data_IF_532366426362
#
_entry.id   IF_532366426362
#
_cell.length_a   1.000
_cell.length_b   1.000
_cell.length_c   1.000
_cell.angle_alpha   90.00
_cell.angle_beta   90.00
_cell.angle_gamma   90.00
#
_symmetry.space_group_name_H-M   'P 1'
#
loop_
_entity.id
_entity.type
_entity.pdbx_description
1 polymer ?
#
# COMPACT_ATOMS: atom_id res chain seq x y z
N UNK A 1 -0.19 12.84 -30.18
CA UNK A 1 0.62 13.56 -29.17
C UNK A 1 0.37 12.49 -28.09
N UNK A 2 1.30 12.20 -27.61
CA UNK A 2 1.20 11.23 -26.57
C UNK A 2 1.00 11.77 -25.54
N UNK A 3 -0.09 10.90 -25.29
CA UNK A 3 -0.90 11.19 -23.50
C UNK A 3 -0.26 10.78 -22.49
N UNK A 4 0.14 11.62 -21.58
CA UNK A 4 1.26 11.90 -20.36
C UNK A 4 0.46 11.19 -19.47
N UNK A 5 0.80 9.68 -19.02
CA UNK A 5 0.26 8.74 -17.87
C UNK A 5 0.69 9.46 -16.71
N UNK A 6 -0.22 9.54 -15.56
CA UNK A 6 0.24 9.95 -13.97
C UNK A 6 0.35 8.95 -13.42
N UNK A 7 1.55 8.37 -13.03
CA UNK A 7 1.77 7.33 -11.50
C UNK A 7 1.45 8.31 -10.39
N UNK A 8 0.14 7.50 -9.72
CA UNK A 8 0.01 7.23 -8.52
C UNK A 8 0.40 6.87 -7.51
N UNK A 9 1.52 6.93 -6.57
CA UNK A 9 1.99 6.47 -5.36
C UNK A 9 1.60 6.33 -4.17
N UNK A 10 0.76 5.03 -3.71
CA UNK A 10 0.03 5.06 -2.11
C UNK A 10 0.87 3.94 -1.64
N UNK A 11 1.61 4.48 -0.21
CA UNK A 11 2.39 3.70 0.32
C UNK A 11 1.78 2.49 1.39
N UNK A 12 2.48 1.93 1.56
CA UNK A 12 1.88 0.78 3.02
C UNK A 12 1.26 1.61 4.30
N UNK A 13 1.11 0.86 5.14
CA UNK A 13 1.01 1.28 6.68
C UNK A 13 2.54 1.63 7.64
N UNK A 14 2.08 2.32 8.37
CA UNK A 14 3.11 3.04 8.92
C UNK A 14 4.40 3.53 8.19
N UNK A 15 4.39 4.03 7.10
CA UNK A 15 4.91 4.53 6.15
C UNK A 15 4.27 5.88 5.70
N UNK A 16 5.66 6.61 4.89
CA UNK A 16 4.68 7.86 4.32
C UNK A 16 5.35 8.19 2.50
N UNK A 17 4.75 9.18 2.03
CA UNK A 17 5.21 9.08 0.93
C UNK A 17 6.45 8.80 0.43
N UNK A 18 7.85 9.15 1.71
CA UNK A 18 8.74 9.07 1.44
C UNK A 18 9.40 8.00 0.73
N UNK A 19 8.79 6.74 1.18
CA UNK A 19 8.49 5.88 1.00
C UNK A 19 9.27 5.33 -0.29
N UNK A 20 8.54 5.78 -1.01
CA UNK A 20 9.04 5.80 -2.41
C UNK A 20 10.58 6.76 -3.14
N UNK A 21 10.92 7.75 -2.07
CA UNK A 21 12.58 8.12 -2.27
C UNK A 21 13.53 7.53 -3.18
N UNK A 22 13.65 6.12 -2.82
CA UNK A 22 14.68 5.21 -3.93
C UNK A 22 14.43 5.13 -5.44
N UNK A 23 12.95 5.14 -5.57
CA UNK A 23 11.99 4.44 -6.40
C UNK A 23 11.94 6.02 -7.77
N UNK A 24 11.47 7.04 -7.29
CA UNK A 24 11.40 8.26 -8.37
C UNK A 24 12.74 8.54 -9.03
N UNK A 25 13.90 8.42 -8.44
CA UNK A 25 14.79 8.75 -9.51
C UNK A 25 14.61 7.34 -10.54
N UNK A 26 13.89 6.36 -10.68
CA UNK A 26 14.04 5.61 -11.45
C UNK A 26 12.95 5.33 -12.55
N UNK A 27 11.73 6.68 -12.24
CA UNK A 27 9.92 6.87 -12.76
C UNK A 27 10.61 8.01 -13.86
N UNK A 28 9.65 7.75 -14.96
CA UNK A 28 10.34 8.53 -16.00
C UNK A 28 8.79 9.47 -16.36
N UNK A 29 8.25 10.32 -16.26
CA UNK A 29 6.93 10.87 -16.58
C UNK A 29 6.54 11.40 -15.51
N UNK A 30 5.27 12.06 -14.93
CA UNK A 30 4.36 12.60 -14.14
C UNK A 30 4.09 11.38 -13.14
N UNK A 31 4.71 12.43 -12.04
CA UNK A 31 4.64 11.27 -10.54
C UNK A 31 4.15 11.60 -9.28
N UNK A 32 3.24 11.50 -8.99
CA UNK A 32 2.81 11.99 -7.15
C UNK A 32 2.66 10.74 -6.36
N UNK A 33 3.63 11.10 -5.38
CA UNK A 33 3.58 10.06 -4.29
C UNK A 33 2.48 10.62 -3.47
N UNK A 34 1.66 10.45 -2.74
CA UNK A 34 0.75 11.05 -1.79
C UNK A 34 1.05 10.52 -0.12
N UNK A 35 1.05 11.13 0.49
CA UNK A 35 0.58 11.08 2.29
C UNK A 35 -0.57 10.51 2.21
N UNK A 36 -0.89 9.37 2.82
CA UNK A 36 -2.28 9.33 3.27
C UNK A 36 -2.50 10.00 4.93
N UNK A 37 -3.68 10.71 5.24
CA UNK A 37 -3.83 11.03 6.25
C UNK A 37 -3.03 10.73 7.63
N UNK A 38 -2.73 11.78 8.89
CA UNK A 38 -1.90 11.48 10.36
C UNK A 38 -0.41 11.48 9.91
N UNK A 39 -0.44 11.70 8.56
CA UNK A 39 1.48 11.49 8.32
C UNK A 39 1.63 12.97 7.33
N UNK A 40 2.62 12.95 7.01
CA UNK A 40 4.07 14.38 6.92
C UNK A 40 3.30 16.01 6.35
N UNK A 41 2.12 15.93 7.76
CA UNK A 41 1.83 17.23 7.77
C UNK A 41 0.26 17.40 7.31
N UNK A 42 -0.21 16.04 7.30
CA UNK A 42 -1.61 16.02 6.94
C UNK A 42 -2.06 15.64 8.41
N UNK A 43 -2.46 16.27 9.12
CA UNK A 43 -3.00 15.62 9.91
C UNK A 43 -4.53 15.44 10.45
N UNK A 44 -4.38 14.35 10.98
CA UNK A 44 -6.07 13.69 11.04
C UNK A 44 -5.83 13.04 12.55
N UNK A 45 -6.98 12.55 12.98
CA UNK A 45 -6.96 11.58 14.30
C UNK A 45 -7.04 10.12 13.97
N UNK A 46 -5.57 9.23 13.82
CA UNK A 46 -5.66 7.72 13.83
C UNK A 46 -6.48 6.77 14.75
N UNK A 47 -6.92 7.29 15.26
CA UNK A 47 -8.00 6.73 16.55
C UNK A 47 -9.48 6.72 15.65
N UNK A 48 -9.39 7.00 14.75
CA UNK A 48 -11.05 7.43 14.19
C UNK A 48 -10.73 7.08 12.41
N UNK A 49 -9.48 7.49 12.02
CA UNK A 49 -9.35 7.44 10.53
C UNK A 49 -10.10 6.35 9.72
N UNK A 50 -10.83 6.88 8.48
CA UNK A 50 -11.25 5.62 7.78
C UNK A 50 -10.48 5.46 6.72
N UNK A 51 -11.01 3.84 6.45
CA UNK A 51 -10.51 3.99 4.55
C UNK A 51 -11.43 5.09 3.87
N UNK A 52 -12.47 5.50 3.80
CA UNK A 52 -13.65 6.57 3.32
C UNK A 52 -12.23 8.07 3.17
N UNK A 53 -11.50 8.60 4.79
CA UNK A 53 -10.95 9.56 4.72
C UNK A 53 -9.72 9.39 3.87
N UNK A 54 -9.16 8.14 4.01
CA UNK A 54 -7.93 8.00 2.84
C UNK A 54 -8.18 8.41 1.84
N UNK A 55 -9.32 7.53 0.97
CA UNK A 55 -9.80 7.50 -0.65
C UNK A 55 -9.65 9.14 -0.84
N UNK A 56 -10.53 9.87 0.09
CA UNK A 56 -10.83 11.36 -0.04
C UNK A 56 -9.49 12.36 -0.01
N UNK A 57 -8.97 11.78 0.77
CA UNK A 57 -7.38 12.48 1.02
C UNK A 57 -6.83 12.11 -0.33
N UNK A 58 -6.68 11.59 -0.95
CA UNK A 58 -5.66 10.56 -1.92
C UNK A 58 -6.47 11.11 -3.46
N UNK A 59 -7.64 11.47 -3.30
CA UNK A 59 -8.57 11.77 -4.64
C UNK A 59 -8.42 13.34 -4.44
N UNK A 60 -8.08 14.18 -3.76
CA UNK A 60 -7.70 15.49 -3.31
C UNK A 60 -6.82 15.92 -3.63
N UNK A 61 -5.31 15.15 -3.12
CA UNK A 61 -4.20 15.29 -3.97
C UNK A 61 -4.11 15.36 -5.71
N UNK A 62 -4.70 14.44 -5.92
CA UNK A 62 -5.10 13.70 -7.45
C UNK A 62 -5.72 15.16 -8.28
N UNK A 63 -6.93 15.55 -7.37
CA UNK A 63 -7.37 16.61 -7.95
C UNK A 63 -6.38 17.94 -8.06
N UNK A 64 -5.83 18.54 -6.90
CA UNK A 64 -4.86 19.66 -6.86
C UNK A 64 -3.42 19.54 -7.79
N UNK A 65 -3.12 18.25 -8.19
CA UNK A 65 -2.07 17.91 -9.10
C UNK A 65 -2.50 17.72 -10.75
N UNK A 66 -4.03 18.03 -10.84
CA UNK A 66 -4.57 18.10 -11.74
C UNK A 66 -3.94 17.51 -13.09
N UNK A 67 -3.05 16.46 -12.93
CA UNK A 67 -3.23 15.15 -13.90
C UNK A 67 -3.97 15.29 -15.48
N UNK A 68 -3.78 16.02 -16.38
CA UNK A 68 -4.38 15.43 -17.89
C UNK A 68 -5.06 14.42 -18.56
N UNK A 69 -3.57 13.50 -18.04
CA UNK A 69 -3.85 11.85 -18.83
C UNK A 69 -4.30 11.24 -17.81
N UNK A 70 -4.45 9.97 -17.91
CA UNK A 70 -4.36 8.69 -17.43
C UNK A 70 -4.14 8.43 -16.33
N UNK A 71 -4.43 7.97 -15.08
CA UNK A 71 -4.01 7.33 -14.21
C UNK A 71 -3.17 5.62 -13.94
N UNK A 72 -2.28 5.78 -12.93
CA UNK A 72 -2.07 4.23 -13.19
C UNK A 72 -1.72 4.82 -10.89
N UNK A 73 -2.89 3.50 -10.46
CA UNK A 73 -2.68 3.34 -8.99
C UNK A 73 -1.33 2.59 -9.19
N UNK A 74 -0.17 3.00 -8.46
CA UNK A 74 0.46 2.30 -7.91
C UNK A 74 0.45 1.52 -6.19
N UNK A 75 0.03 0.48 -5.55
CA UNK A 75 -0.26 0.41 -4.20
C UNK A 75 0.70 -0.35 -3.61
N UNK A 76 1.09 -0.18 -2.55
CA UNK A 76 1.89 -1.24 -1.70
C UNK A 76 0.97 -1.94 -0.78
N UNK A 77 1.45 -2.88 0.14
CA UNK A 77 1.03 -3.24 1.08
C UNK A 77 -1.05 -2.80 1.56
N UNK A 78 -0.80 -2.53 2.92
CA UNK A 78 -2.33 -1.74 3.15
C UNK A 78 -2.60 -0.49 2.17
N UNK A 79 -1.49 -0.21 1.66
CA UNK A 79 -2.44 1.08 0.36
C UNK A 79 -3.12 0.25 -0.66
N UNK A 80 -3.15 -1.18 -0.49
CA UNK A 80 -4.45 -2.00 -1.45
C UNK A 80 -5.85 -1.41 -1.06
N UNK A 81 -5.87 -1.28 0.41
CA UNK A 81 -7.19 -0.89 0.61
C UNK A 81 -7.86 0.29 0.19
N UNK A 82 -6.85 1.07 -0.03
CA UNK A 82 -7.35 2.51 -0.46
C UNK A 82 -8.17 2.29 -2.07
N UNK A 83 -7.49 1.42 -3.20
CA UNK A 83 -7.20 1.52 -4.20
C UNK A 83 -9.11 1.15 -4.68
N UNK A 84 -9.55 0.69 -4.54
CA UNK A 84 -10.93 0.42 -4.63
C UNK A 84 -11.98 1.78 -4.49
N UNK A 85 -11.75 2.39 -3.12
CA UNK A 85 -12.29 3.54 -3.50
C UNK A 85 -11.66 4.44 -4.38
N UNK A 86 -10.56 4.92 -4.68
CA UNK A 86 -10.06 6.24 -5.57
C UNK A 86 -10.43 5.41 -6.73
N UNK A 87 -10.46 4.00 -7.28
CA UNK A 87 -11.18 3.69 -8.56
C UNK A 87 -12.46 4.04 -8.82
N UNK A 88 -13.30 3.62 -8.07
CA UNK A 88 -14.44 4.59 -8.10
C UNK A 88 -14.73 6.17 -8.24
N UNK A 89 -13.78 6.75 -7.19
CA UNK A 89 -14.03 8.07 -7.24
C UNK A 89 -14.18 9.17 -8.54
N UNK A 90 -13.05 8.60 -9.28
CA UNK A 90 -12.13 8.96 -10.34
C UNK A 90 -12.47 8.41 -11.71
N UNK A 91 -13.83 7.69 -11.57
CA UNK A 91 -15.03 7.41 -12.63
C UNK A 91 -14.37 7.72 -13.94
N UNK A 92 -13.59 6.50 -14.57
CA UNK A 92 -12.99 5.69 -15.88
C UNK A 92 -11.30 6.62 -16.27
N UNK A 93 -11.04 7.48 -15.11
CA UNK A 93 -9.89 7.95 -15.15
C UNK A 93 -8.78 7.01 -14.57
N UNK A 94 -8.51 6.21 -14.43
CA UNK A 94 -7.95 5.38 -14.29
C UNK A 94 -7.22 4.23 -15.20
N UNK A 95 -6.41 3.95 -15.53
CA UNK A 95 -6.15 2.97 -16.93
C UNK A 95 -5.85 1.98 -16.42
N UNK A 96 -4.63 1.41 -14.93
CA UNK A 96 -4.39 0.64 -14.83
C UNK A 96 -3.97 0.70 -13.14
N UNK A 97 -4.04 -0.60 -12.59
CA UNK A 97 -3.37 -0.81 -11.46
C UNK A 97 -2.18 -1.63 -11.15
N UNK A 98 -1.27 -1.63 -10.40
CA UNK A 98 -0.17 -2.06 -10.08
C UNK A 98 -0.12 -2.14 -8.27
N UNK A 99 -0.33 -3.46 -8.20
CA UNK A 99 -0.99 -4.07 -6.59
C UNK A 99 1.17 -4.66 -6.14
N UNK A 100 1.69 -3.83 -5.27
CA UNK A 100 2.87 -4.65 -4.98
C UNK A 100 2.24 -5.13 -3.29
N UNK A 101 2.68 -6.81 -3.24
CA UNK A 101 2.53 -7.51 -2.08
C UNK A 101 1.01 -6.59 -1.39
N UNK A 102 0.37 -6.10 -1.80
CA UNK A 102 -0.96 -5.12 -1.35
C UNK A 102 -2.01 -5.74 -0.75
N UNK A 103 -2.80 -5.70 -0.02
CA UNK A 103 -3.92 -6.58 0.66
C UNK A 103 -4.72 -5.89 -0.11
N UNK A 104 -5.32 -7.54 -0.34
CA UNK A 104 -6.79 -7.18 -1.13
C UNK A 104 -7.35 -8.07 -0.51
N UNK A 105 -8.42 -7.74 0.16
CA UNK A 105 -9.39 -8.94 1.18
C UNK A 105 -10.64 -9.06 -0.04
N UNK A 106 -11.02 -10.47 0.61
CA UNK A 106 -12.48 -10.84 -0.38
C UNK A 106 -13.52 -9.45 -0.67
N UNK A 107 -14.10 -9.87 -1.41
CA UNK A 107 -15.66 -8.73 -2.03
C UNK A 107 -16.28 -8.70 -0.51
N UNK A 108 -15.88 -7.20 0.06
CA UNK A 108 -16.59 -6.97 1.03
C UNK A 108 -16.48 -7.34 2.56
N UNK A 109 -14.67 -8.05 2.38
CA UNK A 109 -14.05 -8.60 3.31
C UNK A 109 -12.97 -7.17 4.11
N UNK A 110 -12.51 -7.44 5.18
CA UNK A 110 -11.37 -6.01 5.88
C UNK A 110 -10.04 -6.77 5.55
N UNK A 111 -9.27 -5.67 5.83
CA UNK A 111 -7.76 -5.48 5.71
C UNK A 111 -7.03 -6.62 6.28
N UNK A 112 -7.46 -6.67 7.98
CA UNK A 112 -7.69 -8.05 8.51
C UNK A 112 -7.83 -9.12 8.52
N UNK A 113 -8.29 -9.52 6.95
CA UNK A 113 -8.55 -10.56 6.90
C UNK A 113 -7.59 -11.86 5.89
N UNK A 114 -6.41 -10.53 5.48
CA UNK A 114 -5.40 -10.53 5.11
C UNK A 114 -4.40 -10.92 6.11
N UNK A 115 -4.50 -10.98 7.17
CA UNK A 115 -3.06 -10.79 8.09
C UNK A 115 -2.98 -12.66 8.17
N UNK A 116 -1.92 -12.59 8.49
CA UNK A 116 -1.72 -13.92 9.55
C UNK A 116 -1.85 -14.48 10.44
N UNK A 117 -2.59 -15.29 10.55
CA UNK A 117 -3.67 -16.21 11.67
C UNK A 117 -3.80 -15.24 13.30
N UNK A 118 -2.43 -15.37 13.24
CA UNK A 118 -1.60 -14.79 14.36
C UNK A 118 -2.19 -13.25 15.03
N UNK A 119 -1.47 -12.91 13.78
CA UNK A 119 -1.28 -11.19 13.88
C UNK A 119 -2.84 -10.66 14.43
N UNK A 120 -3.45 -11.45 13.08
CA UNK A 120 -5.58 -11.22 13.27
C UNK A 120 -5.93 -11.15 14.10
N UNK A 121 -5.77 -12.52 15.22
CA UNK A 121 -6.32 -12.62 16.33
C UNK A 121 -5.71 -11.65 17.57
N UNK A 122 -4.09 -11.43 17.82
CA UNK A 122 -3.71 -10.45 18.61
C UNK A 122 -4.33 -9.14 18.09
N UNK A 123 -4.40 -8.36 17.24
CA UNK A 123 -4.79 -7.48 16.51
C UNK A 123 -6.37 -7.07 17.15
N UNK A 124 -7.41 -8.35 17.09
CA UNK A 124 -8.88 -8.12 17.37
C UNK A 124 -9.05 -8.45 18.67
N UNK A 125 -8.03 -8.73 19.69
CA UNK A 125 -8.26 -8.96 20.92
C UNK A 125 -7.64 -7.82 21.58
N UNK A 126 -6.73 -6.85 21.06
CA UNK A 126 -6.14 -5.90 21.24
C UNK A 126 -6.98 -4.82 20.84
N UNK A 127 -7.65 -4.67 20.00
CA UNK A 127 -9.37 -3.08 19.34
C UNK A 127 -9.70 -3.94 20.55
N UNK A 128 -11.15 -5.11 20.56
CA UNK A 128 -11.53 -5.16 22.20
C UNK A 128 -11.83 -4.93 23.17
N UNK A 129 -10.09 -5.44 23.85
CA UNK A 129 -9.50 -4.76 25.62
C UNK A 129 -9.77 -3.42 25.04
N UNK A 130 -9.54 -2.37 23.74
CA UNK A 130 -9.53 -0.83 24.05
C UNK A 130 -10.50 -0.44 24.10
N UNK A 131 -11.65 -1.15 23.42
CA UNK A 131 -12.90 -0.56 23.21
C UNK A 131 -13.63 -0.74 24.45
N UNK A 132 -13.37 -1.95 25.23
CA UNK A 132 -14.15 -1.86 26.56
C UNK A 132 -13.12 -1.50 27.58
N UNK A 133 -12.08 -0.57 27.83
CA UNK A 133 -11.77 0.61 28.45
C UNK A 133 -11.67 1.89 28.25
N UNK A 134 -13.14 2.38 26.76
CA UNK A 134 -13.00 3.34 26.56
C UNK A 134 -11.83 4.29 25.93
N UNK A 135 -11.06 3.66 25.22
CA UNK A 135 -9.58 3.71 24.76
C UNK A 135 -9.67 3.87 23.31
N UNK A 136 -9.19 4.57 23.11
CA UNK A 136 -8.24 4.91 21.57
C UNK A 136 -7.56 3.80 21.35
N UNK A 137 -7.12 3.60 20.13
CA UNK A 137 -5.93 2.55 19.91
C UNK A 137 -5.41 2.92 18.58
N UNK A 138 -4.07 2.95 18.38
CA UNK A 138 -3.36 3.21 17.09
C UNK A 138 -2.40 2.28 17.11
N UNK A 139 -1.72 1.74 15.51
CA UNK A 139 -0.67 0.79 15.37
C UNK A 139 0.71 1.51 15.76
N UNK A 140 1.69 0.88 15.89
CA UNK A 140 3.02 1.38 16.47
C UNK A 140 3.37 1.77 14.81
N UNK A 141 4.07 2.78 14.13
CA UNK A 141 4.71 2.21 13.19
C UNK A 141 5.57 0.98 12.62
N UNK A 142 5.91 0.38 11.56
CA UNK A 142 7.39 -0.63 11.63
C UNK A 142 8.14 -0.37 12.61
N UNK A 143 9.29 -1.27 13.45
CA UNK A 143 9.97 -1.21 14.37
C UNK A 143 11.11 -0.42 13.74
N UNK A 144 11.14 0.61 15.07
CA UNK A 144 12.56 1.82 14.84
C UNK A 144 13.88 1.49 14.72
N UNK A 145 14.18 0.36 15.67
CA UNK A 145 15.16 -0.39 15.76
C UNK A 145 15.75 -1.28 14.97
N UNK A 146 16.80 -1.71 13.89
CA UNK A 146 17.14 -2.22 12.67
C UNK A 146 17.71 -3.30 12.91
N UNK A 147 17.34 -4.48 14.48
CA UNK A 147 17.25 -5.93 14.62
C UNK A 147 16.09 -5.84 14.41
N UNK A 148 14.67 -5.64 15.10
CA UNK A 148 13.43 -5.72 15.43
C UNK A 148 13.15 -5.17 13.75
N UNK A 149 13.48 -4.54 12.81
CA UNK A 149 13.13 -4.54 11.62
C UNK A 149 13.61 -5.72 11.05
N UNK A 150 15.22 -5.86 10.88
CA UNK A 150 15.39 -7.08 10.09
C UNK A 150 14.22 -8.63 10.52
N UNK A 151 14.13 -8.69 11.88
CA UNK A 151 13.15 -9.31 12.43
C UNK A 151 11.78 -9.49 11.82
N UNK A 152 11.75 -8.60 11.58
CA UNK A 152 9.77 -8.24 11.16
C UNK A 152 9.83 -8.23 9.64
N UNK A 153 10.79 -8.03 8.79
CA UNK A 153 10.75 -7.60 7.34
C UNK A 153 11.74 -8.55 6.67
N UNK A 154 12.56 -9.47 7.47
CA UNK A 154 13.35 -10.25 7.02
C UNK A 154 12.73 -10.84 5.96
N UNK A 155 13.92 -11.70 4.97
CA UNK A 155 13.35 -12.42 3.19
C UNK A 155 14.44 -11.97 2.78
N UNK A 156 15.02 -11.10 2.93
CA UNK A 156 16.28 -10.50 1.66
C UNK A 156 16.95 -9.63 3.12
N UNK A 157 18.72 -9.45 2.76
CA UNK A 157 19.32 -9.40 3.15
C UNK A 157 18.89 -7.34 2.94
N UNK A 158 18.89 -6.87 4.24
CA UNK A 158 18.75 -5.55 4.31
C UNK A 158 20.30 -4.99 4.92
N UNK A 159 20.86 -4.23 4.14
CA UNK A 159 22.10 -3.54 4.63
C UNK A 159 22.07 -2.59 5.48
N UNK A 160 22.91 -2.54 6.02
CA UNK A 160 23.03 -1.07 6.85
C UNK A 160 21.84 0.34 6.26
N UNK A 161 22.73 0.71 5.11
CA UNK A 161 22.28 1.50 4.41
C UNK A 161 20.65 1.86 4.37
N UNK A 162 20.09 0.46 3.77
CA UNK A 162 18.62 0.15 3.69
C UNK A 162 18.15 0.34 5.06
N UNK A 163 18.44 -0.31 6.02
CA UNK A 163 18.10 -0.38 7.29
C UNK A 163 17.60 1.11 7.67
N UNK A 164 18.56 1.64 7.88
CA UNK A 164 18.79 3.39 8.07
C UNK A 164 17.66 4.08 7.26
N UNK A 165 17.42 3.77 5.95
CA UNK A 165 16.77 4.64 5.53
C UNK A 165 14.73 4.02 5.68
N UNK A 166 14.85 3.09 5.90
CA UNK A 166 13.04 2.46 6.43
C UNK A 166 13.27 2.74 7.51
N UNK A 167 13.88 2.82 8.36
CA UNK A 167 13.55 3.16 10.27
C UNK A 167 13.74 4.38 10.26
N UNK A 168 14.32 5.21 9.57
CA UNK A 168 13.96 6.91 9.53
C UNK A 168 12.59 6.89 10.04
N UNK A 169 12.51 7.92 10.92
CA UNK A 169 10.82 8.92 11.10
C UNK A 169 10.50 9.44 10.69
N UNK A 170 11.22 10.06 9.69
CA UNK A 170 10.47 10.84 8.14
C UNK A 170 9.64 9.92 7.22
N UNK A 171 9.96 8.33 7.33
CA UNK A 171 9.49 7.45 6.68
C UNK A 171 8.44 6.00 7.66
N UNK A 172 8.94 6.05 8.39
CA UNK A 172 8.32 4.97 9.87
C UNK A 172 7.50 5.75 10.60
N UNK A 173 6.43 5.46 10.72
CA UNK A 173 5.08 6.62 11.22
C UNK A 173 4.02 5.64 12.10
N UNK A 174 3.59 6.35 13.09
CA UNK A 174 2.37 5.13 13.85
C UNK A 174 0.95 5.06 12.24
N UNK A 175 0.36 4.12 12.84
CA UNK A 175 -0.92 4.01 11.58
C UNK A 175 -1.96 3.78 12.36
N UNK A 176 -3.13 4.20 11.66
CA UNK A 176 -4.57 3.84 12.21
C UNK A 176 -4.50 2.12 11.94
N UNK A 177 -6.14 1.63 13.47
CA UNK A 177 -5.87 0.47 12.88
C UNK A 177 -7.07 0.37 12.59
N UNK A 178 -8.24 1.25 12.26
CA UNK A 178 -9.22 1.28 11.71
C UNK A 178 -9.51 0.72 10.48
N UNK A 179 -8.83 1.02 9.69
CA UNK A 179 -8.62 0.71 8.35
C UNK A 179 -9.01 -0.51 7.89
N UNK A 180 -8.44 -1.88 9.14
CA UNK A 180 -8.27 -3.05 8.63
C UNK A 180 -9.25 -3.42 9.06
N UNK A 181 -10.37 -2.87 9.24
CA UNK A 181 -11.63 -3.23 9.88
C UNK A 181 -13.04 -2.82 9.41
N UNK A 182 -12.27 -2.18 8.38
CA UNK A 182 -13.45 -1.19 7.58
C UNK A 182 -13.74 -2.83 6.16
N UNK A 183 -14.77 -2.50 5.58
CA UNK A 183 -15.03 -3.27 4.75
C UNK A 183 -14.78 -2.65 3.01
N UNK A 184 -14.01 -3.60 2.05
CA UNK A 184 -13.48 -2.95 0.77
C UNK A 184 -14.25 -3.75 -0.34
N UNK A 185 -14.27 -2.82 -1.53
CA UNK A 185 -15.23 -3.52 -2.61
C UNK A 185 -14.27 -3.54 -3.53
N UNK A 186 -13.77 -4.57 -3.84
CA UNK A 186 -13.14 -4.31 -4.84
C UNK A 186 -13.70 -4.67 -6.37
N UNK A 187 -15.04 -4.97 -6.58
CA UNK A 187 -16.00 -5.13 -7.69
C UNK A 187 -15.85 -3.49 -8.07
N UNK A 188 -15.22 -2.65 -7.09
CA UNK A 188 -15.31 -1.22 -8.24
C UNK A 188 -13.89 -1.05 -9.19
N UNK A 189 -12.94 -2.02 -9.15
CA UNK A 189 -12.17 -2.35 -10.22
C UNK A 189 -12.21 -2.90 -11.49
N UNK A 190 -13.43 -3.57 -11.42
CA UNK A 190 -13.93 -4.41 -12.54
C UNK A 190 -13.82 -3.61 -13.84
N UNK A 191 -12.92 -4.16 -14.66
CA UNK A 191 -12.90 -3.58 -16.14
C UNK A 191 -11.81 -2.65 -16.27
N UNK A 192 -10.79 -2.46 -14.91
CA UNK A 192 -9.54 -2.16 -15.11
C UNK A 192 -8.26 -3.15 -15.04
N UNK A 193 -7.39 -2.89 -15.78
CA UNK A 193 -6.42 -3.64 -15.52
C UNK A 193 -5.32 -4.06 -14.27
N UNK A 194 -5.15 -5.13 -14.07
CA UNK A 194 -4.51 -5.11 -12.77
C UNK A 194 -3.13 -5.91 -13.03
N UNK A 195 -2.21 -5.78 -12.46
CA UNK A 195 -0.63 -6.04 -12.43
C UNK A 195 -0.69 -6.40 -11.20
N UNK A 196 -0.51 -7.77 -10.35
CA UNK A 196 -0.22 -7.97 -8.92
C UNK A 196 1.10 -8.37 -9.29
N UNK A 197 2.32 -7.67 -8.14
CA UNK A 197 3.99 -7.86 -7.98
C UNK A 197 4.08 -8.74 -6.79
N UNK A 198 3.97 -9.89 -6.77
CA UNK A 198 4.31 -10.92 -5.70
C UNK A 198 5.79 -11.05 -5.54
N UNK A 199 5.88 -10.60 -4.05
CA UNK A 199 7.23 -10.99 -3.78
C UNK A 199 7.62 -12.29 -3.45
N UNK A 200 8.35 -13.00 -3.44
CA UNK A 200 8.48 -14.36 -2.94
C UNK A 200 9.30 -14.57 -1.62
N UNK A 201 9.66 -13.42 -1.22
CA UNK A 201 10.57 -13.74 -0.15
C UNK A 201 9.74 -13.08 1.11
N UNK A 202 8.71 -12.35 0.40
CA UNK A 202 7.50 -11.38 1.66
C UNK A 202 7.46 -12.02 2.91
N UNK A 203 7.82 -11.79 4.24
CA UNK A 203 7.24 -12.09 5.81
C UNK A 203 6.07 -11.31 6.08
N UNK A 204 6.30 -9.74 6.12
CA UNK A 204 4.93 -9.60 6.43
C UNK A 204 3.54 -9.60 5.83
N UNK A 205 3.64 -10.14 4.55
CA UNK A 205 2.27 -10.67 3.34
C UNK A 205 2.98 -11.71 2.75
N UNK A 206 2.70 -13.08 3.33
CA UNK A 206 2.92 -14.51 2.92
C UNK A 206 3.02 -14.71 1.72
N UNK A 207 3.68 -14.98 0.62
CA UNK A 207 3.56 -15.62 -0.80
C UNK A 207 2.38 -16.02 -1.13
N UNK A 208 1.70 -17.19 -0.06
CA UNK A 208 0.41 -17.96 -0.33
C UNK A 208 -0.73 -17.24 -0.44
N UNK A 209 -0.31 -15.90 0.59
CA UNK A 209 -1.66 -15.00 0.84
C UNK A 209 -1.51 -13.99 -0.48
N UNK A 210 -0.46 -13.36 -1.01
CA UNK A 210 -0.48 -13.17 -2.02
C UNK A 210 -0.85 -13.53 -3.67
N UNK A 211 -0.54 -15.24 -3.95
CA UNK A 211 -1.42 -15.69 -4.55
C UNK A 211 -3.20 -15.78 -4.20
N UNK A 212 -3.25 -16.19 -3.14
CA UNK A 212 -5.13 -15.92 -3.18
C UNK A 212 -5.50 -14.72 -3.40
N UNK A 213 -4.89 -13.73 -3.00
CA UNK A 213 -5.57 -12.05 -2.94
C UNK A 213 -5.09 -12.03 -4.63
N UNK A 214 -4.50 -12.44 -5.64
CA UNK A 214 -4.45 -11.95 -6.24
C UNK A 214 -5.83 -12.69 -7.33
N UNK A 215 -6.22 -13.81 -6.79
CA UNK A 215 -7.16 -14.71 -7.42
C UNK A 215 -8.38 -14.06 -6.78
N UNK A 216 -8.73 -13.32 -6.15
CA UNK A 216 -9.63 -12.44 -5.24
C UNK A 216 -10.22 -11.28 -6.32
N UNK A 217 -9.28 -11.18 -7.02
CA UNK A 217 -9.76 -9.54 -8.12
C UNK A 217 -10.62 -9.92 -9.20
N UNK A 218 -11.55 -8.93 -9.40
CA UNK A 218 -12.70 -9.17 -10.36
C UNK A 218 -12.17 -9.76 -11.63
N UNK A 219 -11.10 -9.39 -12.11
CA UNK A 219 -10.68 -10.26 -13.76
C UNK A 219 -9.30 -10.56 -13.33
N UNK A 220 -8.71 -11.41 -13.67
CA UNK A 220 -7.65 -12.02 -13.51
C UNK A 220 -6.23 -11.12 -13.57
N UNK A 221 -5.78 -11.02 -12.74
CA UNK A 221 -4.85 -10.37 -13.03
C UNK A 221 -3.11 -10.84 -13.40
N UNK A 222 -2.47 -10.06 -13.87
CA UNK A 222 -1.49 -10.28 -14.10
C UNK A 222 -0.72 -10.71 -13.08
N UNK A 223 0.10 -11.37 -12.88
CA UNK A 223 0.59 -12.02 -11.52
C UNK A 223 2.25 -11.79 -12.10
N UNK A 224 3.31 -11.21 -11.78
CA UNK A 224 4.77 -10.85 -12.13
C UNK A 224 5.05 -11.49 -10.51
N UNK A 225 6.02 -12.31 -10.48
CA UNK A 225 6.60 -12.69 -9.63
C UNK A 225 8.60 -12.23 -9.34
N UNK A 226 8.72 -11.91 -8.11
CA UNK A 226 9.41 -11.31 -7.75
C UNK A 226 10.62 -11.67 -6.63
N UNK A 227 11.56 -12.28 -6.55
CA UNK A 227 12.56 -12.92 -5.53
C UNK A 227 13.18 -11.68 -4.49
N UNK A 228 12.36 -11.12 -4.15
CA UNK A 228 12.49 -9.85 -3.15
C UNK A 228 11.44 -10.46 -2.14
N UNK A 229 11.87 -9.57 -0.90
CA UNK A 229 10.78 -9.14 0.43
C UNK A 229 10.15 -8.35 0.14
N UNK A 230 9.43 -7.94 1.26
CA UNK A 230 8.37 -7.09 1.16
C UNK A 230 8.70 -5.81 0.77
N UNK A 231 9.61 -5.40 0.67
CA UNK A 231 10.15 -3.87 0.68
C UNK A 231 11.43 -3.36 -1.04
N UNK A 232 10.40 -4.60 -1.94
CA UNK A 232 10.86 -4.71 -3.16
C UNK A 232 11.24 -2.99 -4.27
N UNK A 233 10.22 -2.32 -3.59
CA UNK A 233 10.18 -0.81 -4.07
C UNK A 233 11.48 0.23 -3.81
N UNK A 234 12.01 -0.25 -2.17
CA UNK A 234 13.42 -0.01 -1.73
C UNK A 234 14.45 -0.23 -2.03
N UNK A 235 14.64 -1.77 -2.22
CA UNK A 235 15.27 -2.67 -2.18
C UNK A 235 16.08 -3.13 -3.55
N UNK A 236 15.23 -3.30 -4.48
CA UNK A 236 15.90 -3.03 -5.89
C UNK A 236 14.71 -2.01 -6.74
N UNK A 237 15.13 -1.02 -6.25
CA UNK A 237 14.18 0.06 -7.60
C UNK A 237 13.72 0.24 -9.22
N UNK A 238 15.16 0.07 -9.54
CA UNK A 238 15.39 -0.17 -11.00
C UNK A 238 14.42 -1.42 -11.31
N UNK A 239 13.85 -2.64 -10.35
CA UNK A 239 13.52 -3.91 -11.31
C UNK A 239 12.08 -3.28 -11.12
N UNK A 240 11.71 -2.52 -9.92
CA UNK A 240 10.21 -1.97 -9.29
C UNK A 240 9.76 -1.29 -10.73
N UNK A 241 10.52 -0.06 -10.91
CA UNK A 241 10.41 1.07 -12.13
C UNK A 241 10.23 0.04 -13.67
N UNK A 242 11.07 -0.77 -14.26
CA UNK A 242 11.12 -1.59 -15.06
C UNK A 242 9.20 -2.29 -15.07
N UNK A 243 8.94 -2.90 -14.07
CA UNK A 243 7.80 -3.67 -14.39
C UNK A 243 6.08 -2.48 -14.35
N UNK A 244 6.68 -1.31 -13.58
CA UNK A 244 6.13 -0.18 -13.98
C UNK A 244 5.73 -0.15 -15.03
N UNK A 245 6.99 0.27 -15.75
CA UNK A 245 6.82 0.61 -17.40
C UNK A 245 6.42 -0.13 -18.23
N UNK A 246 6.51 -1.50 -17.96
CA UNK A 246 5.58 -2.43 -18.72
C UNK A 246 4.61 -2.63 -18.68
N UNK A 247 3.62 -2.15 -17.20
CA UNK A 247 2.51 -2.32 -17.43
C UNK A 247 1.65 -1.17 -17.56
N UNK A 248 2.34 0.13 -18.38
CA UNK A 248 1.90 1.02 -18.88
C UNK A 248 0.97 1.26 -20.10
N UNK A 249 1.05 -0.42 -20.72
CA UNK A 249 0.47 -0.10 -22.19
C UNK A 249 -0.94 -1.24 -21.98
#
# INVERSE_FOLDING_TARGET
MVVEVTLVLIHGGGATARFWDRLLPHLDGSVLAVDLPGRAGKAADLATLSVEDEVASVVADIAAAAPAGPIVLVAHSSGGLVVPGVVAALDGRVSSVVLNAALVPAEGGCGIDCMKPKHREGLRLSVAAAERQGRAITLPGPPDDPESFRGAYGGEPLDDDTLMFVVDPVRCVADTVHHYFQPVHWSAVAGVPVTYVLNERDRPVLPEAQEEMAQRLPHPATVIRVDSGHLLPVIAPAVFAHILADGRV
#
